data_IF_403395809435
#
_entry.id   IF_403395809435
#
_cell.length_a   1.000
_cell.length_b   1.000
_cell.length_c   1.000
_cell.angle_alpha   90.00
_cell.angle_beta   90.00
_cell.angle_gamma   90.00
#
_symmetry.space_group_name_H-M   'P 1'
#
loop_
_entity.id
_entity.type
_entity.pdbx_description
1 polymer ?
#
# COMPACT_ATOMS: atom_id res chain seq x y z
N UNK A 1 28.99 10.12 -20.08
CA UNK A 1 28.68 9.51 -18.04
C UNK A 1 27.33 8.84 -18.20
N UNK A 2 26.65 7.83 -18.37
CA UNK A 2 25.68 7.39 -17.93
C UNK A 2 25.21 7.17 -16.81
N UNK A 3 24.65 8.06 -16.39
CA UNK A 3 23.93 7.31 -14.72
C UNK A 3 23.29 6.62 -14.69
N UNK A 4 23.82 5.07 -14.28
CA UNK A 4 22.54 4.59 -13.87
C UNK A 4 21.92 4.58 -12.32
N UNK A 5 21.26 5.28 -12.87
CA UNK A 5 19.87 5.26 -11.89
C UNK A 5 19.42 4.27 -11.43
N UNK A 6 20.30 3.67 -10.17
CA UNK A 6 19.35 2.16 -9.59
C UNK A 6 18.06 3.02 -9.23
N UNK A 7 16.62 2.68 -9.74
CA UNK A 7 15.27 2.74 -9.23
C UNK A 7 15.59 1.83 -8.09
N UNK A 8 15.73 1.96 -7.19
CA UNK A 8 15.41 0.94 -5.64
C UNK A 8 13.84 0.62 -6.02
N UNK A 9 13.74 -0.47 -6.08
CA UNK A 9 12.25 -1.43 -5.97
C UNK A 9 11.03 -0.52 -5.12
N UNK A 10 9.83 -0.58 -5.17
CA UNK A 10 8.83 0.26 -4.49
C UNK A 10 8.97 -0.76 -3.25
N UNK A 11 8.88 0.74 -1.93
CA UNK A 11 8.31 0.20 0.00
C UNK A 11 7.04 -0.63 -0.49
N UNK A 12 7.00 -1.72 -0.17
CA UNK A 12 5.42 -2.44 0.14
C UNK A 12 5.41 -2.03 1.86
N UNK A 13 4.40 -1.74 1.81
CA UNK A 13 3.60 -1.39 3.46
C UNK A 13 2.25 -2.27 3.69
N UNK A 14 2.30 -2.49 5.05
CA UNK A 14 1.78 -3.68 5.34
C UNK A 14 0.69 -3.08 6.35
N UNK A 15 -0.43 -3.66 6.58
CA UNK A 15 -1.52 -2.96 7.64
C UNK A 15 -0.90 -2.83 9.67
N UNK A 16 -1.12 -2.58 10.25
CA UNK A 16 -0.88 -2.45 11.54
C UNK A 16 -0.73 -3.64 12.09
N UNK A 17 0.31 -4.34 12.52
CA UNK A 17 0.14 -5.62 13.34
C UNK A 17 0.64 -6.70 12.89
N UNK A 18 0.31 -6.74 11.11
CA UNK A 18 0.32 -7.70 10.34
C UNK A 18 2.36 -7.92 10.41
N UNK A 19 2.10 -9.21 10.53
CA UNK A 19 3.55 -9.63 10.08
C UNK A 19 3.54 -10.98 9.14
N UNK A 20 4.55 -10.44 8.03
CA UNK A 20 4.20 -10.80 6.41
C UNK A 20 5.60 -12.18 6.63
N UNK A 21 5.98 -12.51 7.79
CA UNK A 21 7.21 -13.12 8.31
C UNK A 21 6.65 -14.57 9.22
N UNK A 22 5.42 -14.28 9.34
CA UNK A 22 4.69 -15.45 10.48
C UNK A 22 4.69 -16.45 10.12
N UNK A 23 4.49 -17.11 9.09
CA UNK A 23 4.54 -18.46 8.37
C UNK A 23 4.57 -18.33 6.67
N UNK A 24 4.47 -19.49 5.70
CA UNK A 24 4.82 -19.29 4.76
C UNK A 24 3.55 -18.88 4.02
N UNK A 25 1.93 -18.61 4.35
CA UNK A 25 1.53 -18.26 3.60
C UNK A 25 0.68 -16.86 4.13
N UNK A 26 1.55 -16.75 5.28
CA UNK A 26 1.11 -15.30 5.87
C UNK A 26 1.20 -13.96 4.99
N UNK A 27 2.39 -14.18 3.61
CA UNK A 27 2.33 -13.04 3.01
C UNK A 27 1.48 -13.35 1.55
N UNK A 28 0.86 -14.58 1.53
CA UNK A 28 0.46 -14.95 0.68
C UNK A 28 -1.50 -13.89 0.96
N UNK A 29 -1.62 -14.19 1.91
CA UNK A 29 -2.98 -13.19 2.51
C UNK A 29 -2.62 -11.66 2.34
N UNK A 30 -1.44 -11.48 3.09
CA UNK A 30 -1.32 -9.98 3.78
C UNK A 30 -1.17 -9.00 2.37
N UNK A 31 -0.39 -9.73 1.37
CA UNK A 31 -0.19 -8.82 0.13
C UNK A 31 -0.86 -8.18 -0.73
N UNK A 32 -2.48 -8.70 -0.29
CA UNK A 32 -3.73 -8.11 -0.87
C UNK A 32 -4.40 -6.99 0.19
N UNK A 33 -3.64 -6.46 1.06
CA UNK A 33 -4.59 -5.28 1.89
C UNK A 33 -2.90 -4.47 1.75
N UNK A 34 -2.04 -4.70 0.91
CA UNK A 34 -0.73 -4.17 1.20
C UNK A 34 -1.04 -2.60 0.30
N UNK A 35 -0.03 -1.61 0.60
CA UNK A 35 0.03 -0.26 -0.71
C UNK A 35 1.59 -0.13 -0.69
N UNK A 36 1.93 -0.07 -1.96
CA UNK A 36 3.51 0.51 -2.99
C UNK A 36 3.89 1.79 -2.50
N UNK A 37 4.84 2.09 -2.44
CA UNK A 37 5.46 3.25 -2.41
C UNK A 37 6.42 3.60 -3.18
N UNK A 38 6.20 3.73 -4.41
CA UNK A 38 7.07 3.69 -5.94
C UNK A 38 7.97 5.15 -6.59
N UNK A 39 8.74 4.92 -6.72
CA UNK A 39 9.24 6.60 -7.20
C UNK A 39 9.12 6.54 -8.73
N UNK A 40 8.16 7.04 -9.62
CA UNK A 40 7.49 7.22 -10.88
C UNK A 40 8.13 8.37 -11.88
N UNK A 41 9.54 8.98 -11.35
CA UNK A 41 10.12 10.27 -11.80
C UNK A 41 9.91 11.48 -11.71
N UNK A 42 9.94 12.12 -11.44
CA UNK A 42 10.16 13.94 -10.88
C UNK A 42 9.60 14.15 -11.92
N UNK A 43 8.49 14.96 -11.40
CA UNK A 43 7.28 15.93 -11.96
C UNK A 43 8.13 16.91 -13.11
N UNK A 44 7.49 16.70 -14.15
CA UNK A 44 7.50 17.98 -15.15
C UNK A 44 7.59 19.21 -14.92
N UNK A 45 7.04 19.86 -14.22
CA UNK A 45 6.61 21.46 -13.56
C UNK A 45 7.57 21.63 -12.49
N UNK A 46 8.48 21.05 -11.90
CA UNK A 46 9.45 21.37 -10.75
C UNK A 46 10.82 20.82 -10.67
N UNK A 47 10.55 19.11 -11.90
CA UNK A 47 11.74 18.70 -11.61
C UNK A 47 12.07 17.66 -9.71
N UNK A 48 11.15 18.27 -9.37
CA UNK A 48 10.91 17.36 -7.96
C UNK A 48 10.02 16.41 -7.62
N UNK A 49 10.53 15.74 -6.76
CA UNK A 49 9.10 14.91 -6.00
C UNK A 49 9.04 13.68 -7.13
N UNK A 50 7.82 13.04 -6.86
CA UNK A 50 7.51 11.79 -7.82
C UNK A 50 7.22 10.56 -7.67
N UNK A 51 7.32 10.34 -6.07
CA UNK A 51 6.90 9.06 -5.16
C UNK A 51 5.12 8.80 -5.04
N UNK A 52 4.89 8.14 -5.50
CA UNK A 52 3.48 8.11 -5.29
C UNK A 52 3.07 6.12 -4.54
N UNK A 53 1.78 6.36 -4.01
CA UNK A 53 1.38 5.08 -3.33
C UNK A 53 0.40 4.82 -4.16
N UNK A 54 0.28 3.40 -4.25
CA UNK A 54 -0.46 2.46 -5.23
C UNK A 54 -1.20 1.30 -4.21
N UNK A 55 -2.36 1.13 -4.79
CA UNK A 55 -3.19 0.12 -4.43
C UNK A 55 -2.86 -1.51 -5.56
N UNK A 56 -2.30 -2.31 -5.60
CA UNK A 56 -2.54 -2.91 -6.87
C UNK A 56 -2.43 -2.91 -8.45
N UNK A 57 -1.76 -1.78 -8.13
CA UNK A 57 -0.83 -1.60 -9.34
C UNK A 57 -1.17 -0.02 -9.56
N UNK A 58 -0.68 0.64 -11.35
CA UNK A 58 -0.36 2.09 -11.29
C UNK A 58 -1.87 2.76 -11.51
N UNK A 59 -2.57 2.04 -11.80
CA UNK A 59 -4.18 2.70 -12.09
C UNK A 59 -4.79 2.93 -10.60
N UNK A 60 -4.32 2.47 -9.30
CA UNK A 60 -4.95 3.05 -8.83
C UNK A 60 -4.00 3.49 -7.53
N UNK A 61 -3.71 4.77 -7.40
CA UNK A 61 -2.88 5.68 -6.72
C UNK A 61 -3.62 6.41 -5.74
N UNK A 62 -3.13 6.89 -4.67
CA UNK A 62 -3.79 7.64 -3.73
C UNK A 62 -3.44 9.14 -3.80
N UNK A 63 -4.01 9.84 -3.82
CA UNK A 63 -4.29 11.48 -3.64
C UNK A 63 -4.10 11.75 -2.39
N UNK A 64 -3.25 13.06 -2.25
CA UNK A 64 -3.05 13.64 -1.56
C UNK A 64 -4.21 14.26 -0.81
N UNK A 65 -5.78 14.17 -0.98
CA UNK A 65 -6.75 13.96 -0.29
C UNK A 65 -7.70 12.97 0.14
N UNK A 66 -6.66 11.88 -0.06
CA UNK A 66 -6.84 10.39 0.50
C UNK A 66 -8.10 9.95 -0.34
N UNK A 67 -8.14 10.41 -1.87
CA UNK A 67 -9.27 9.41 -2.53
C UNK A 67 -8.18 8.28 -3.37
N UNK A 68 -8.62 7.34 -3.62
CA UNK A 68 -8.04 6.19 -4.66
C UNK A 68 -8.59 6.45 -6.28
N UNK A 69 -7.10 6.26 -6.58
CA UNK A 69 -8.15 6.72 -8.91
C UNK A 69 -6.54 6.79 -9.21
N UNK A 70 -6.63 6.26 -10.81
CA UNK A 70 -6.23 6.94 -11.74
C UNK A 70 -5.52 8.10 -12.33
N UNK A 71 -4.61 8.60 -11.77
CA UNK A 71 -4.26 10.14 -12.39
C UNK A 71 -3.98 10.59 -13.72
N UNK A 72 -5.06 11.26 -14.12
CA UNK A 72 -4.51 11.74 -15.60
C UNK A 72 -3.03 12.55 -15.15
N UNK A 73 -2.57 12.84 -17.06
CA UNK A 73 -1.03 13.28 -16.83
C UNK A 73 -1.16 14.98 -16.33
N UNK A 74 -2.26 15.46 -16.43
CA UNK A 74 -1.92 17.14 -15.53
C UNK A 74 -2.12 16.90 -13.87
N UNK A 75 -3.01 16.01 -13.57
CA UNK A 75 -3.34 15.48 -12.11
C UNK A 75 -1.95 14.67 -11.26
N UNK A 76 -0.82 14.67 -11.64
CA UNK A 76 -0.14 13.55 -11.20
C UNK A 76 0.43 14.81 -9.57
N UNK A 77 0.23 15.69 -10.09
CA UNK A 77 0.75 16.92 -8.86
C UNK A 77 -0.57 15.95 -7.39
N UNK A 78 -1.27 16.03 -8.06
CA UNK A 78 -2.15 15.31 -6.40
C UNK A 78 -2.35 14.28 -5.97
N UNK A 79 -1.09 13.05 -6.61
CA UNK A 79 -1.29 11.92 -6.50
C UNK A 79 0.54 11.72 -6.35
N UNK A 80 1.07 12.77 -5.99
CA UNK A 80 2.85 12.03 -6.04
C UNK A 80 3.22 13.56 -4.86
N UNK A 81 4.16 12.41 -4.24
CA UNK A 81 4.93 13.43 -2.73
C UNK A 81 6.10 13.59 -3.57
N UNK A 82 6.64 14.58 -2.73
CA UNK A 82 7.78 15.28 -2.65
C UNK A 82 9.09 14.71 -2.33
N UNK A 83 8.77 13.56 -1.29
CA UNK A 83 9.43 12.85 -0.52
C UNK A 83 9.14 11.78 -0.05
N UNK A 84 10.37 10.58 -0.14
CA UNK A 84 9.88 9.32 -0.20
C UNK A 84 9.02 9.21 1.26
N UNK A 85 9.48 9.73 2.27
CA UNK A 85 9.07 10.12 3.80
C UNK A 85 7.87 10.10 3.88
N UNK A 86 7.16 11.01 3.17
CA UNK A 86 5.89 11.91 3.17
C UNK A 86 5.42 10.74 2.54
N UNK A 87 5.40 10.04 1.22
CA UNK A 87 4.54 8.93 0.74
C UNK A 87 4.60 8.00 1.53
N UNK A 88 5.47 7.28 2.15
CA UNK A 88 5.54 6.52 3.49
C UNK A 88 4.38 6.98 4.63
N UNK A 89 4.45 7.78 4.92
CA UNK A 89 3.41 8.43 6.11
C UNK A 89 1.81 8.44 5.49
N UNK A 90 1.58 8.96 4.37
CA UNK A 90 0.59 8.79 3.76
C UNK A 90 -0.05 7.09 3.34
N UNK A 91 1.01 6.01 2.91
CA UNK A 91 0.77 4.92 3.01
C UNK A 91 0.36 4.64 4.21
N UNK A 92 0.99 4.65 5.40
CA UNK A 92 0.71 3.74 6.59
C UNK A 92 -0.54 4.39 7.54
N UNK A 93 -0.77 5.82 6.89
CA UNK A 93 -2.49 6.34 7.49
C UNK A 93 -3.57 5.51 6.50
N UNK A 94 -3.13 5.10 5.30
CA UNK A 94 -4.23 4.37 4.40
C UNK A 94 -4.28 2.84 4.20
N UNK A 95 -3.18 2.37 5.06
CA UNK A 95 -3.14 0.97 4.53
C UNK A 95 -4.11 0.43 5.16
N UNK A 96 -4.59 0.27 6.38
CA UNK A 96 -5.58 -0.40 7.27
C UNK A 96 -6.64 0.03 6.80
N UNK A 97 -7.55 0.45 5.65
CA UNK A 97 -8.57 0.96 5.39
C UNK A 97 -8.48 0.35 3.99
N UNK A 98 -7.43 -0.38 3.82
CA UNK A 98 -7.17 -1.42 2.47
C UNK A 98 -8.21 -2.62 2.96
N UNK A 99 -9.91 -2.89 1.64
CA UNK A 99 -10.66 -3.89 2.00
C UNK A 99 -10.66 -5.11 1.11
N UNK A 100 -10.21 -6.19 1.93
CA UNK A 100 -10.35 -7.49 0.75
C UNK A 100 -11.77 -8.02 0.74
N UNK A 101 -12.81 -8.47 -0.20
CA UNK A 101 -13.89 -8.70 0.21
C UNK A 101 -14.99 -8.41 1.06
N UNK A 102 -14.63 -6.46 0.82
CA UNK A 102 -15.03 -5.73 1.88
C UNK A 102 -14.74 -6.32 3.57
N UNK A 103 -13.92 -6.74 3.62
CA UNK A 103 -13.43 -6.50 5.12
C UNK A 103 -11.65 -5.69 4.98
N UNK A 104 -11.04 -4.62 6.02
CA UNK A 104 -10.27 -4.49 6.51
C UNK A 104 -9.09 -5.83 6.56
N UNK A 105 -7.62 -5.47 7.16
CA UNK A 105 -7.00 -6.87 7.58
C UNK A 105 -7.58 -7.22 8.98
N UNK A 106 -8.12 -6.07 9.86
CA UNK A 106 -8.07 -6.15 11.46
C UNK A 106 -9.47 -7.16 11.55
N UNK A 107 -10.68 -6.78 10.36
CA UNK A 107 -11.54 -7.52 10.45
C UNK A 107 -11.87 -8.62 10.05
N UNK A 108 -11.10 -9.39 9.42
CA UNK A 108 -10.39 -10.75 8.40
C UNK A 108 -9.68 -11.26 9.96
N UNK A 109 -9.35 -10.82 10.78
CA UNK A 109 -8.07 -11.20 12.19
C UNK A 109 -9.49 -11.60 13.19
N UNK A 110 -10.50 -10.74 13.30
CA UNK A 110 -10.92 -10.81 14.26
C UNK A 110 -12.27 -11.63 13.81
N UNK A 111 -13.00 -12.44 12.45
CA UNK A 111 -13.53 -12.98 11.47
C UNK A 111 -13.02 -14.51 12.04
N UNK A 112 -11.26 -14.60 11.87
CA UNK A 112 -10.92 -16.10 12.12
C UNK A 112 -10.85 -16.26 13.39
N UNK A 113 -10.59 -14.98 14.65
CA UNK A 113 -10.33 -15.91 15.84
C UNK A 113 -11.82 -15.88 16.15
N UNK A 114 -12.83 -15.46 16.02
CA UNK A 114 -14.33 -16.16 15.82
C UNK A 114 -14.56 -17.80 15.28
N UNK A 115 -14.06 -17.55 14.40
CA UNK A 115 -14.10 -19.01 13.73
C UNK A 115 -13.08 -19.73 14.57
N UNK A 116 -12.24 -19.90 14.78
CA UNK A 116 -11.73 -20.29 16.11
C UNK A 116 -11.92 -21.35 16.95
N UNK A 117 -12.80 -19.63 18.05
CA UNK A 117 -13.50 -20.12 19.18
C UNK A 117 -14.67 -20.84 18.92
N UNK A 118 -15.38 -20.89 17.82
CA UNK A 118 -16.38 -21.39 17.56
C UNK A 118 -16.53 -23.21 16.73
N UNK A 119 -15.10 -23.39 16.39
CA UNK A 119 -15.17 -24.76 16.20
C UNK A 119 -15.08 -25.61 17.86
N UNK A 120 -15.75 -26.41 17.85
CA UNK A 120 -15.69 -27.25 18.89
C UNK A 120 -14.35 -28.12 18.84
N UNK A 121 -13.91 -28.11 19.97
CA UNK A 121 -12.88 -28.84 20.04
C UNK A 121 -13.27 -30.69 20.26
N UNK A 122 -13.18 -31.04 19.23
CA UNK A 122 -13.21 -32.88 19.24
C UNK A 122 -13.07 -33.44 20.04
N UNK A 123 -13.90 -34.08 20.87
CA UNK A 123 -14.00 -34.98 21.88
C UNK A 123 -13.40 -36.12 21.26
#
# INVERSE_FOLDING_TARGET
MTEHVEILSGTKVFPAGADPFADEDAYHDLRHFTVDVTFRGPRRENGQGGWAVMNGGESNQLSRAGNWGWPQRFQQHQYRWDTREEALAMARQHVDDITVNGRTWAEWQTYFAERAAAEPSDA
#
